data_IF_143048885647
#
_entry.id   IF_143048885647
#
_cell.length_a   1.000
_cell.length_b   1.000
_cell.length_c   1.000
_cell.angle_alpha   90.00
_cell.angle_beta   90.00
_cell.angle_gamma   90.00
#
_symmetry.space_group_name_H-M   'P 1'
#
loop_
_entity.id
_entity.type
_entity.pdbx_description
1 polymer ?
#
# COMPACT_ATOMS: atom_id res chain seq x y z
N UNK A 1 -0.75 13.96 16.96
CA UNK A 1 -1.01 12.91 16.49
C UNK A 1 -0.68 12.23 17.04
N UNK A 2 -1.85 11.68 17.79
CA UNK A 2 -1.39 10.53 18.89
C UNK A 2 -1.60 8.87 18.44
N UNK A 3 -0.51 7.81 17.95
CA UNK A 3 -0.23 6.67 17.72
C UNK A 3 -0.70 5.60 18.46
N UNK A 4 -1.28 4.68 18.73
CA UNK A 4 -1.79 3.74 19.82
C UNK A 4 -1.14 2.26 19.23
N UNK A 5 -0.50 1.92 20.19
CA UNK A 5 0.42 0.08 19.91
C UNK A 5 -0.60 -0.68 20.23
N UNK A 6 -1.18 -1.94 19.73
CA UNK A 6 -1.74 -2.84 20.60
C UNK A 6 -0.79 -3.72 19.96
N UNK A 7 -0.07 -4.82 20.82
CA UNK A 7 0.83 -5.74 20.33
C UNK A 7 1.71 -5.26 19.67
N UNK A 8 1.95 -5.72 17.98
CA UNK A 8 2.41 -5.31 16.86
C UNK A 8 1.32 -4.02 15.98
N UNK A 9 0.49 -4.13 16.38
CA UNK A 9 -0.31 -3.30 15.41
C UNK A 9 -0.04 -1.78 15.77
N UNK A 10 -0.65 -1.02 15.19
CA UNK A 10 -0.60 0.55 15.02
C UNK A 10 -1.71 1.06 14.85
N UNK A 11 -2.14 1.84 15.24
CA UNK A 11 -3.68 2.64 15.20
C UNK A 11 -3.32 3.91 15.53
N UNK A 12 -4.12 5.00 14.19
CA UNK A 12 -4.19 6.29 14.98
C UNK A 12 -5.77 6.50 14.72
N UNK A 13 -5.94 7.05 16.01
CA UNK A 13 -7.75 6.90 16.57
C UNK A 13 -7.72 5.27 16.96
N UNK A 14 -9.39 5.20 15.73
CA UNK A 14 -9.63 3.57 15.85
C UNK A 14 -9.16 3.27 14.31
N UNK A 15 -8.34 4.10 13.57
CA UNK A 15 -7.94 3.43 12.07
C UNK A 15 -6.19 2.90 12.57
N UNK A 16 -6.70 1.56 11.90
CA UNK A 16 -5.07 0.77 11.35
C UNK A 16 -4.57 1.73 10.65
N UNK A 17 -3.27 1.85 11.56
CA UNK A 17 -1.90 2.81 10.98
C UNK A 17 -1.35 1.85 9.90
N UNK A 18 -1.06 0.37 10.64
CA UNK A 18 0.28 -0.41 10.25
C UNK A 18 0.61 -1.36 11.44
N UNK A 19 1.72 -2.09 11.10
CA UNK A 19 2.65 -2.91 12.43
C UNK A 19 3.86 -2.73 12.51
N UNK A 20 4.43 -3.13 13.45
CA UNK A 20 5.76 -3.21 13.98
C UNK A 20 6.67 -4.49 13.39
N UNK A 21 7.66 -4.39 12.51
CA UNK A 21 8.45 -5.68 12.26
C UNK A 21 10.17 -5.46 12.03
N UNK A 22 10.60 -6.04 13.32
CA UNK A 22 11.82 -6.20 13.72
C UNK A 22 12.00 -4.89 14.36
N UNK A 23 11.39 -3.76 14.49
CA UNK A 23 11.58 -2.60 15.29
C UNK A 23 11.39 -1.47 14.30
N UNK A 24 10.56 -2.03 12.87
CA UNK A 24 10.61 -0.84 12.09
C UNK A 24 9.17 -0.98 11.98
N UNK A 25 8.97 0.09 11.95
CA UNK A 25 7.04 0.45 11.61
C UNK A 25 6.96 0.76 10.16
N UNK A 26 6.12 -0.62 10.03
CA UNK A 26 5.68 -0.88 8.63
C UNK A 26 4.21 0.28 8.67
N UNK A 27 4.14 0.49 7.46
CA UNK A 27 2.48 1.59 7.12
C UNK A 27 1.62 0.68 6.31
N UNK A 28 0.42 0.91 6.11
CA UNK A 28 -0.42 0.43 6.21
C UNK A 28 -0.58 0.84 4.43
N UNK A 29 -0.47 0.51 3.51
CA UNK A 29 -0.63 1.08 1.88
C UNK A 29 -1.78 1.90 1.35
N UNK A 30 -2.80 0.60 2.31
CA UNK A 30 -3.96 1.76 2.24
C UNK A 30 -4.01 3.31 3.03
N UNK A 31 -3.62 2.84 4.28
CA UNK A 31 -4.00 3.96 5.02
C UNK A 31 -2.91 5.58 4.08
N UNK A 32 -1.89 4.76 4.08
CA UNK A 32 -0.90 5.90 3.24
C UNK A 32 -1.37 6.59 2.15
N UNK A 33 -2.23 5.87 1.29
CA UNK A 33 -2.36 5.76 -0.04
C UNK A 33 -4.24 6.96 -0.03
N UNK A 34 -4.59 6.51 0.58
CA UNK A 34 -5.97 7.50 1.38
C UNK A 34 -5.70 8.78 1.26
N UNK A 35 -4.57 8.67 2.46
CA UNK A 35 -4.12 10.38 2.58
C UNK A 35 -3.54 11.18 1.57
N UNK A 36 -3.49 10.77 0.65
CA UNK A 36 -2.92 11.42 -0.43
C UNK A 36 -4.24 11.26 -1.66
N UNK A 37 -5.09 11.34 -1.20
CA UNK A 37 -6.05 10.96 -2.34
C UNK A 37 -6.58 10.01 -3.30
N UNK A 38 -5.64 8.89 -3.05
CA UNK A 38 -5.48 7.50 -4.00
C UNK A 38 -6.51 6.79 -3.81
N UNK A 39 -7.20 6.03 -4.47
CA UNK A 39 -8.41 5.15 -4.13
C UNK A 39 -7.34 3.28 -4.06
N UNK A 40 -8.22 2.63 -3.38
CA UNK A 40 -7.24 1.16 -2.97
C UNK A 40 -7.93 -0.15 -3.34
N UNK A 41 -8.02 -0.69 -4.46
CA UNK A 41 -8.98 -1.47 -5.06
C UNK A 41 -8.26 -2.92 -4.93
N UNK A 42 -8.80 -3.88 -4.41
CA UNK A 42 -8.10 -4.91 -4.27
C UNK A 42 -8.55 -5.77 -5.24
N UNK A 43 -8.17 -7.04 -6.37
CA UNK A 43 -8.76 -8.00 -7.01
C UNK A 43 -8.15 -9.25 -6.89
N UNK A 44 -9.23 -10.12 -6.03
CA UNK A 44 -9.64 -11.25 -5.50
C UNK A 44 -9.12 -12.24 -6.45
N UNK A 45 -8.85 -11.91 -7.94
CA UNK A 45 -8.76 -13.02 -8.66
C UNK A 45 -7.25 -13.18 -9.45
N UNK A 46 -6.78 -12.14 -9.58
CA UNK A 46 -5.42 -11.84 -10.00
C UNK A 46 -4.67 -11.41 -8.41
N UNK A 47 -5.46 -11.28 -7.30
CA UNK A 47 -4.41 -10.93 -5.94
C UNK A 47 -3.70 -9.83 -5.89
N UNK A 48 -3.82 -8.65 -6.92
CA UNK A 48 -3.66 -7.80 -6.82
C UNK A 48 -4.09 -6.74 -6.33
N UNK A 49 -3.57 -5.42 -5.79
CA UNK A 49 -3.88 -4.29 -5.39
C UNK A 49 -3.42 -3.05 -6.42
N UNK A 50 -4.52 -2.49 -6.53
CA UNK A 50 -4.40 -1.17 -7.63
C UNK A 50 -4.72 0.19 -6.56
N UNK A 51 -3.77 1.04 -6.56
CA UNK A 51 -3.83 2.44 -6.34
C UNK A 51 -3.76 3.34 -6.88
N UNK A 52 -4.94 4.17 -7.08
CA UNK A 52 -4.95 4.89 -8.51
C UNK A 52 -5.41 6.18 -7.77
N UNK A 53 -5.43 7.41 -8.58
CA UNK A 53 -6.33 8.65 -8.62
C UNK A 53 -7.24 8.56 -10.22
N UNK A 54 -6.81 7.75 -10.86
CA UNK A 54 -7.84 7.55 -11.99
C UNK A 54 -7.34 7.51 -13.09
N UNK A 55 -5.97 9.06 -13.41
CA UNK A 55 -4.85 9.59 -13.77
C UNK A 55 -3.61 8.89 -13.65
N UNK A 56 -3.49 8.50 -13.16
CA UNK A 56 -2.05 8.14 -11.50
C UNK A 56 -2.47 6.93 -10.82
N UNK A 57 -1.31 6.10 -11.11
CA UNK A 57 -1.73 4.64 -10.44
C UNK A 57 -0.64 3.69 -10.29
N UNK A 58 -0.32 2.75 -9.45
CA UNK A 58 0.45 1.46 -9.43
C UNK A 58 -0.19 0.03 -8.97
N UNK A 59 -0.06 -0.97 -9.65
CA UNK A 59 -0.12 -2.09 -8.99
C UNK A 59 0.74 -2.54 -8.58
N UNK A 60 0.36 -3.63 -7.76
CA UNK A 60 1.28 -4.48 -6.57
C UNK A 60 0.96 -5.74 -6.41
N UNK A 61 1.50 -6.82 -6.38
CA UNK A 61 1.20 -8.45 -5.94
C UNK A 61 1.73 -8.51 -4.83
N UNK A 62 1.28 -8.48 -3.21
CA UNK A 62 1.85 -9.26 -1.83
C UNK A 62 3.14 -10.66 -2.77
N UNK A 63 3.71 -10.50 -2.11
CA UNK A 63 5.02 -11.56 -2.41
C UNK A 63 5.34 -11.38 -3.98
N UNK A 64 5.42 -10.00 -4.54
CA UNK A 64 6.17 -9.91 -5.35
C UNK A 64 7.02 -8.42 -5.40
N UNK A 65 8.14 -8.26 -5.36
CA UNK A 65 9.09 -7.39 -5.75
C UNK A 65 8.80 -5.83 -6.79
N UNK A 66 7.87 -6.48 -7.49
CA UNK A 66 7.79 -5.22 -9.07
C UNK A 66 6.82 -4.58 -8.45
N UNK A 67 6.29 -3.23 -8.53
CA UNK A 67 5.53 -2.75 -8.92
C UNK A 67 5.11 -1.91 -10.33
N UNK A 68 3.82 -2.26 -11.24
CA UNK A 68 3.49 -1.74 -12.36
C UNK A 68 2.79 -0.40 -12.24
N UNK A 69 3.47 0.29 -12.59
CA UNK A 69 2.77 2.15 -12.66
C UNK A 69 2.32 2.42 -13.85
N UNK A 70 0.93 2.99 -13.47
CA UNK A 70 0.54 3.27 -14.81
C UNK A 70 0.07 4.90 -14.78
N UNK A 71 -0.21 5.60 -16.07
CA UNK A 71 -0.71 6.86 -16.62
C UNK A 71 -1.74 6.99 -17.58
N UNK A 72 -2.85 7.52 -17.06
CA UNK A 72 -3.75 7.44 -18.43
C UNK A 72 -4.52 5.64 -18.24
N UNK A 73 -4.55 5.13 -17.72
CA UNK A 73 -5.13 3.97 -17.60
C UNK A 73 -3.94 2.83 -18.23
N UNK A 74 -2.80 3.50 -18.88
CA UNK A 74 -1.54 2.65 -19.95
C UNK A 74 -0.60 2.15 -18.69
N UNK A 75 -0.15 1.39 -18.70
CA UNK A 75 1.48 0.73 -18.17
C UNK A 75 2.67 1.51 -18.47
N UNK A 76 3.01 2.39 -18.06
CA UNK A 76 4.38 3.09 -18.31
C UNK A 76 5.67 2.76 -17.92
N UNK A 77 5.75 1.94 -16.66
CA UNK A 77 6.85 0.96 -16.39
C UNK A 77 6.81 0.11 -15.25
N UNK A 78 7.85 -0.95 -15.34
CA UNK A 78 7.82 -1.61 -14.05
C UNK A 78 9.05 -1.02 -12.60
N UNK A 79 8.78 -0.78 -11.70
CA UNK A 79 9.37 -0.24 -10.93
C UNK A 79 9.45 -1.33 -9.50
N UNK A 80 11.23 -1.76 -9.13
CA UNK A 80 11.86 -2.79 -7.98
C UNK A 80 11.14 -2.27 -6.91
N UNK A 81 10.55 -3.00 -5.85
CA UNK A 81 10.23 -2.24 -4.63
C UNK A 81 11.66 -2.97 -3.65
N UNK A 82 11.93 -1.62 -2.82
CA UNK A 82 13.15 -2.50 -1.78
C UNK A 82 12.99 -3.59 -1.04
N UNK A 83 11.35 -3.64 -0.46
CA UNK A 83 10.86 -4.98 0.34
C UNK A 83 9.84 -5.56 -0.40
N UNK A 84 9.91 -6.77 -0.32
CA UNK A 84 8.63 -7.31 -0.35
C UNK A 84 7.48 -7.03 0.24
N UNK A 85 6.22 -6.66 -0.73
CA UNK A 85 4.80 -6.32 0.33
C UNK A 85 4.37 -8.11 1.01
N UNK A 86 4.31 -7.85 2.34
CA UNK A 86 3.50 -8.82 2.77
C UNK A 86 2.03 -9.01 2.30
#
# INVERSE_FOLDING_TARGET
>A
MLVQFVGNQMYHQDKYLGFGISGKPMLSLRYMAEWFGFQVDYDPESRTILVSTGEYGFRIKPGSKVAAIYWGGEKVKDYELMETPL
#
